data_IF_210425136791
#
_entry.id   IF_210425136791
#
_cell.length_a   1.000
_cell.length_b   1.000
_cell.length_c   1.000
_cell.angle_alpha   90.00
_cell.angle_beta   90.00
_cell.angle_gamma   90.00
#
_symmetry.space_group_name_H-M   'P 1'
#
loop_
_entity.id
_entity.type
_entity.pdbx_description
1 polymer ?
#
# COMPACT_ATOMS: atom_id res chain seq x y z
N UNK A 1 16.05 -5.27 -3.38
CA UNK A 1 14.61 -4.97 -2.20
C UNK A 1 14.98 -3.94 -2.66
N UNK A 2 13.05 -3.09 -2.19
CA UNK A 2 12.58 -1.65 -2.57
C UNK A 2 12.44 -0.80 -3.61
N UNK A 3 12.79 -1.31 -4.49
CA UNK A 3 12.98 -1.50 -6.05
C UNK A 3 11.20 -0.86 -6.45
N UNK A 4 10.13 -2.27 -5.79
CA UNK A 4 9.01 -2.39 -6.00
C UNK A 4 8.41 -2.90 -4.40
N UNK A 5 7.02 -1.93 -4.29
CA UNK A 5 6.56 -2.88 -3.14
C UNK A 5 5.24 -3.28 -4.11
N UNK A 6 4.40 -3.87 -3.60
CA UNK A 6 2.91 -4.44 -3.58
C UNK A 6 2.24 -4.30 -2.79
N UNK A 7 1.20 -3.59 -3.05
CA UNK A 7 0.39 -3.67 -1.65
C UNK A 7 -1.06 -4.01 -1.89
N UNK A 8 -2.41 -4.95 -1.37
CA UNK A 8 -3.29 -5.43 -1.76
C UNK A 8 -3.78 -5.35 -0.59
N UNK A 9 -5.25 -5.20 -0.21
CA UNK A 9 -6.21 -5.69 0.58
C UNK A 9 -6.86 -6.79 0.39
N UNK A 10 -6.57 -7.78 0.95
CA UNK A 10 -7.31 -9.44 0.74
C UNK A 10 -8.55 -9.23 1.20
N UNK A 11 -9.41 -9.50 0.83
CA UNK A 11 -10.52 -9.69 1.21
C UNK A 11 -11.65 -9.80 2.63
N UNK A 12 -12.33 -8.90 2.58
CA UNK A 12 -12.53 -9.05 3.94
C UNK A 12 -12.99 -10.07 4.39
N UNK A 13 -12.96 -10.60 6.12
CA UNK A 13 -13.79 -11.73 6.67
C UNK A 13 -14.15 -10.98 8.01
N UNK A 14 -14.82 -11.68 8.75
CA UNK A 14 -15.38 -11.45 10.19
C UNK A 14 -14.74 -11.93 11.05
N UNK A 15 -14.16 -11.27 12.41
CA UNK A 15 -13.74 -12.07 13.52
C UNK A 15 -15.10 -12.55 14.73
N UNK A 16 -14.28 -13.23 15.51
CA UNK A 16 -15.84 -14.10 16.06
C UNK A 16 -16.54 -12.73 17.26
N UNK A 17 -16.10 -11.83 17.44
CA UNK A 17 -16.96 -10.68 17.78
C UNK A 17 -18.14 -10.09 16.59
N UNK A 18 -18.13 -10.33 15.49
CA UNK A 18 -18.97 -10.29 13.99
C UNK A 18 -18.23 -8.93 13.28
N UNK A 19 -16.97 -8.33 13.88
CA UNK A 19 -16.82 -7.34 13.28
C UNK A 19 -15.81 -7.64 12.18
N UNK A 20 -16.28 -6.38 10.98
CA UNK A 20 -15.15 -7.22 9.78
C UNK A 20 -13.67 -6.40 10.03
N UNK A 21 -13.22 -7.44 9.30
CA UNK A 21 -11.39 -7.34 9.12
C UNK A 21 -10.91 -7.10 7.54
N UNK A 22 -10.37 -6.02 7.38
CA UNK A 22 -10.02 -5.96 5.99
C UNK A 22 -8.16 -5.82 5.89
N UNK A 23 -7.46 -6.92 5.69
CA UNK A 23 -6.25 -7.28 5.80
C UNK A 23 -5.74 -6.16 4.52
N UNK A 24 -4.94 -5.23 4.99
CA UNK A 24 -3.51 -4.63 4.51
C UNK A 24 -2.45 -5.35 4.25
N UNK A 25 -2.16 -5.62 2.93
CA UNK A 25 -0.39 -6.31 3.33
C UNK A 25 0.31 -5.44 2.07
N UNK A 26 1.27 -5.52 2.50
CA UNK A 26 2.67 -4.64 1.54
C UNK A 26 3.73 -6.01 1.61
N UNK A 27 4.24 -6.06 -0.03
CA UNK A 27 5.33 -6.59 0.06
C UNK A 27 6.11 -6.15 -0.60
N UNK A 28 7.24 -6.81 -0.62
CA UNK A 28 8.75 -6.22 -1.15
C UNK A 28 8.89 -7.03 -2.53
N UNK A 29 8.54 -6.50 -3.79
CA UNK A 29 8.73 -7.83 -4.79
C UNK A 29 9.93 -8.34 -5.11
N UNK A 30 11.00 -7.86 -4.82
CA UNK A 30 12.48 -8.72 -5.07
C UNK A 30 12.11 -9.88 -4.15
N UNK A 31 12.52 -9.76 -2.93
CA UNK A 31 13.13 -10.48 -1.57
C UNK A 31 11.32 -11.42 -1.42
N UNK A 32 10.27 -10.88 -1.76
CA UNK A 32 9.42 -11.32 -1.05
C UNK A 32 9.04 -11.13 0.46
N UNK A 33 9.88 -9.99 1.09
CA UNK A 33 9.70 -9.89 2.19
C UNK A 33 8.28 -9.28 3.06
N UNK A 34 7.90 -9.65 3.80
CA UNK A 34 6.28 -9.27 3.97
C UNK A 34 5.99 -8.05 4.80
N UNK A 35 6.22 -7.07 4.63
CA UNK A 35 6.54 -5.59 5.29
C UNK A 35 5.25 -5.38 6.32
N UNK A 36 4.32 -5.64 5.62
CA UNK A 36 3.32 -5.31 6.67
C UNK A 36 2.28 -6.23 6.09
N UNK A 37 1.23 -6.93 7.61
CA UNK A 37 0.08 -7.17 7.78
C UNK A 37 -0.44 -6.93 8.50
N UNK A 38 -1.55 -5.58 8.43
CA UNK A 38 -2.40 -4.67 8.97
C UNK A 38 -4.11 -5.02 9.15
N UNK A 39 -4.54 -5.46 10.28
CA UNK A 39 -6.27 -5.64 10.20
C UNK A 39 -6.79 -4.18 10.00
N UNK A 40 -7.97 -3.94 9.17
CA UNK A 40 -8.25 -2.66 9.28
C UNK A 40 -9.99 -3.45 9.11
N UNK A 41 -10.69 -2.07 9.91
CA UNK A 41 -12.02 -2.36 9.84
C UNK A 41 -12.64 -1.75 8.64
N UNK A 42 -11.89 -1.03 7.74
CA UNK A 42 -12.28 -0.54 6.41
C UNK A 42 -11.37 -0.79 5.64
N UNK A 43 -11.09 -0.33 4.11
CA UNK A 43 -10.60 0.28 3.46
C UNK A 43 -10.47 1.45 2.91
N UNK A 44 -11.38 2.39 4.26
CA UNK A 44 -10.46 3.97 4.21
C UNK A 44 -9.35 4.42 3.94
N UNK A 45 -8.96 5.36 3.54
CA UNK A 45 -7.37 6.20 3.62
C UNK A 45 -6.78 6.23 4.69
N UNK A 46 -8.16 7.01 5.77
CA UNK A 46 -7.71 7.90 7.16
C UNK A 46 -7.38 5.95 7.85
N UNK A 47 -7.61 4.70 7.63
CA UNK A 47 -6.90 3.86 8.32
C UNK A 47 -5.94 3.19 7.83
N UNK A 48 -5.86 3.42 6.18
CA UNK A 48 -4.46 2.51 5.19
C UNK A 48 -2.96 3.89 5.78
N UNK A 49 -3.13 5.16 5.53
CA UNK A 49 -2.27 6.03 5.62
C UNK A 49 -1.12 5.81 6.59
N UNK A 50 -2.01 5.63 7.93
CA UNK A 50 -0.99 5.13 9.32
C UNK A 50 -0.27 4.18 8.81
N UNK A 51 -0.54 3.10 8.22
CA UNK A 51 -0.04 2.02 7.78
C UNK A 51 1.36 2.35 7.39
N UNK A 52 1.40 2.75 5.89
CA UNK A 52 2.20 3.19 5.50
C UNK A 52 3.16 4.00 5.50
N UNK A 53 2.90 5.22 6.37
CA UNK A 53 3.54 6.18 7.16
C UNK A 53 4.59 4.90 8.12
N UNK A 54 4.15 4.16 9.35
CA UNK A 54 4.50 3.45 9.99
C UNK A 54 5.64 2.79 9.10
N UNK A 55 5.16 1.81 8.14
CA UNK A 55 6.29 1.27 7.03
C UNK A 55 7.33 2.33 6.49
N UNK A 56 7.09 3.27 6.26
CA UNK A 56 7.74 4.13 5.65
C UNK A 56 9.26 4.54 6.47
N UNK A 57 8.61 4.77 8.02
CA UNK A 57 9.43 4.97 9.25
C UNK A 57 10.24 3.54 8.97
N UNK A 58 9.75 2.75 9.51
CA UNK A 58 9.72 1.04 9.92
C UNK A 58 11.44 1.04 8.60
N UNK A 59 11.18 1.14 7.36
CA UNK A 59 11.77 0.44 6.05
C UNK A 59 11.97 0.94 5.12
N UNK A 60 12.05 2.74 5.24
CA UNK A 60 12.33 3.71 4.52
C UNK A 60 11.24 3.74 2.97
N UNK A 61 11.71 4.20 2.03
CA UNK A 61 10.88 4.81 1.19
C UNK A 61 11.09 3.64 -0.15
N UNK A 62 10.38 2.88 -0.45
CA UNK A 62 10.32 2.35 -2.17
C UNK A 62 10.95 3.35 -3.02
N UNK A 63 11.15 2.90 -4.43
CA UNK A 63 11.12 3.71 -5.64
C UNK A 63 9.43 3.28 -6.54
N UNK A 64 9.01 2.48 -6.18
CA UNK A 64 7.63 2.55 -6.21
C UNK A 64 6.46 1.46 -5.80
N UNK A 65 5.18 1.88 -5.96
CA UNK A 65 4.27 1.07 -5.14
C UNK A 65 3.36 0.70 -5.85
N UNK A 66 3.38 -0.85 -6.39
CA UNK A 66 1.98 -1.44 -7.34
C UNK A 66 1.34 -1.75 -6.38
N UNK A 67 -0.19 -1.38 -6.60
CA UNK A 67 -0.84 -1.60 -6.12
C UNK A 67 -2.43 -2.30 -7.51
N UNK A 68 -3.64 -2.73 -6.90
CA UNK A 68 -4.98 -2.91 -7.58
C UNK A 68 -5.45 -1.76 -8.05
N UNK A 69 -6.55 -1.66 -8.87
CA UNK A 69 -7.40 0.08 -9.25
C UNK A 69 -8.26 -0.23 -8.06
N UNK A 70 -8.26 -0.33 -7.29
CA UNK A 70 -9.14 -0.33 -6.12
C UNK A 70 -9.13 0.62 -4.86
N UNK A 71 -10.48 1.06 -4.11
CA UNK A 71 -10.31 2.28 -2.99
C UNK A 71 -9.33 1.54 -2.08
N UNK A 72 -8.62 2.40 -1.18
CA UNK A 72 -8.15 3.55 -1.72
C UNK A 72 -7.22 4.05 -2.71
N UNK A 73 -6.64 2.91 -3.33
CA UNK A 73 -5.04 3.57 -4.48
C UNK A 73 -5.64 4.23 -5.13
N UNK A 74 -6.53 3.92 -5.85
CA UNK A 74 -6.94 4.85 -7.27
C UNK A 74 -8.78 5.23 -7.30
N UNK A 75 -8.76 6.18 -7.69
CA UNK A 75 -9.73 6.72 -8.32
C UNK A 75 -10.51 7.25 -9.38
N UNK A 76 -11.65 7.23 -9.59
CA UNK A 76 -12.77 7.07 -10.67
C UNK A 76 -11.66 8.91 -11.65
N UNK A 77 -11.40 9.47 -10.96
CA UNK A 77 -11.05 10.97 -11.27
C UNK A 77 -9.86 10.89 -12.45
N UNK A 78 -9.87 12.24 -13.50
CA UNK A 78 -8.76 11.60 -14.40
C UNK A 78 -7.60 11.56 -14.00
N UNK A 79 -7.22 11.13 -14.18
CA UNK A 79 -5.46 10.44 -13.77
C UNK A 79 -5.53 9.41 -12.46
N UNK A 80 -6.77 8.93 -12.14
CA UNK A 80 -6.75 7.79 -11.04
C UNK A 80 -5.76 8.04 -10.01
N UNK A 81 -5.26 9.20 -10.19
CA UNK A 81 -4.65 9.70 -8.63
C UNK A 81 -5.87 9.35 -7.36
N UNK A 82 -5.20 9.00 -6.33
CA UNK A 82 -5.96 9.31 -4.75
C UNK A 82 -5.19 10.21 -3.68
N UNK A 83 -5.59 10.70 -3.10
CA UNK A 83 -5.00 10.68 -1.70
C UNK A 83 -3.79 10.64 -1.63
N UNK A 84 -4.06 9.54 -1.46
CA UNK A 84 -2.75 8.38 -0.92
C UNK A 84 -1.89 8.46 -2.18
N UNK A 85 -1.83 8.18 -3.48
CA UNK A 85 -0.96 8.16 -4.64
C UNK A 85 -0.30 9.58 -4.50
N UNK A 86 -1.29 10.83 -3.92
CA UNK A 86 -0.20 11.63 -4.35
C UNK A 86 0.37 12.41 -3.46
N UNK A 87 0.15 11.59 -2.09
CA UNK A 87 1.25 11.75 -1.17
C UNK A 87 2.48 10.83 -1.35
N UNK A 88 2.37 9.60 -1.93
CA UNK A 88 3.30 9.03 -2.27
C UNK A 88 4.27 9.58 -3.70
N UNK A 89 3.32 10.35 -4.12
CA UNK A 89 4.18 11.09 -5.01
C UNK A 89 5.14 12.29 -4.91
N UNK A 90 4.23 12.79 -3.83
CA UNK A 90 5.64 13.88 -2.73
C UNK A 90 5.94 13.70 -2.48
N UNK A 91 6.44 12.18 -1.80
CA UNK A 91 7.40 11.64 -1.27
C UNK A 91 8.88 11.27 -2.55
N UNK A 92 8.51 10.85 -3.71
CA UNK A 92 8.91 10.78 -4.84
C UNK A 92 8.97 8.70 -4.70
N UNK A 93 7.59 8.47 -4.47
CA UNK A 93 7.45 7.37 -5.23
C UNK A 93 6.39 7.12 -6.38
N UNK A 94 7.10 6.43 -7.50
CA UNK A 94 5.94 6.42 -8.04
C UNK A 94 4.41 5.11 -8.28
N UNK A 95 3.49 5.69 -7.54
CA UNK A 95 2.34 4.47 -7.87
C UNK A 95 2.07 3.88 -9.19
N UNK A 96 2.06 2.99 -9.22
CA UNK A 96 2.06 1.92 -10.40
C UNK A 96 0.64 1.12 -10.06
N UNK A 97 -0.76 1.30 -10.87
CA UNK A 97 -1.54 0.18 -10.92
C UNK A 97 -0.69 -0.61 -11.86
N UNK A 98 -1.83 -2.06 -11.62
CA UNK A 98 -2.22 -3.15 -12.25
C UNK A 98 -2.94 -2.69 -13.15
N UNK A 99 -2.29 -3.19 -14.60
CA UNK A 99 -3.05 -3.72 -15.62
C UNK A 99 -4.20 -4.13 -15.76
N UNK A 100 -5.33 -4.20 -15.93
CA UNK A 100 -6.85 -4.54 -16.39
C UNK A 100 -6.48 -5.78 -17.17
N UNK A 101 -6.89 -7.03 -17.06
CA UNK A 101 -6.73 -8.26 -17.66
C UNK A 101 -5.22 -8.70 -17.36
N UNK A 102 -4.59 -8.25 -16.06
CA UNK A 102 -2.93 -9.12 -16.12
C UNK A 102 -3.19 -9.60 -14.68
N UNK A 103 -3.76 -11.07 -14.13
CA UNK A 103 -3.85 -10.69 -12.76
C UNK A 103 -2.40 -11.78 -12.78
N UNK A 104 -1.45 -11.92 -13.68
CA UNK A 104 -0.22 -12.44 -13.34
C UNK A 104 0.47 -11.49 -12.34
N UNK A 105 0.75 -10.10 -12.65
CA UNK A 105 1.07 -9.28 -12.22
C UNK A 105 0.83 -9.00 -10.73
N UNK A 106 -0.29 -9.52 -10.00
CA UNK A 106 -0.58 -9.48 -8.95
C UNK A 106 -0.61 -11.62 -8.39
N UNK A 107 -0.04 -12.18 -9.46
CA UNK A 107 -0.38 -13.18 -8.60
C UNK A 107 0.79 -14.18 -7.79
N UNK A 108 1.75 -13.44 -7.14
CA UNK A 108 2.66 -13.63 -6.11
C UNK A 108 2.03 -13.19 -4.85
N UNK A 109 1.19 -12.18 -4.60
CA UNK A 109 0.69 -11.29 -3.88
C UNK A 109 -0.72 -12.38 -3.74
N UNK A 110 -1.05 -12.71 -4.52
CA UNK A 110 -2.12 -13.83 -4.32
C UNK A 110 -1.79 -15.13 -3.62
N UNK A 111 -0.95 -15.82 -4.12
CA UNK A 111 -0.12 -16.92 -3.54
C UNK A 111 0.10 -16.55 -2.08
N UNK A 112 0.85 -15.67 -1.07
CA UNK A 112 0.92 -14.92 0.03
C UNK A 112 -0.60 -14.87 0.42
N UNK A 113 -1.54 -14.05 -0.07
CA UNK A 113 -2.75 -14.13 0.26
C UNK A 113 -3.39 -15.71 1.20
N UNK A 114 -3.24 -16.30 -0.17
CA UNK A 114 -3.93 -18.08 0.49
C UNK A 114 -3.38 -18.76 1.16
N UNK A 115 -2.02 -18.36 2.05
CA UNK A 115 -1.12 -18.70 2.52
C UNK A 115 -1.72 -18.31 4.05
N UNK A 116 -1.80 -16.61 4.13
CA UNK A 116 -2.47 -15.72 5.10
C UNK A 116 -4.06 -16.05 5.66
N UNK A 117 -4.67 -16.34 4.42
CA UNK A 117 -5.54 -16.98 4.71
C UNK A 117 -6.24 -18.08 5.54
N UNK A 118 -5.60 -19.29 4.87
CA UNK A 118 -5.53 -20.59 5.52
C UNK A 118 -5.03 -20.39 7.13
N UNK A 119 -3.71 -19.83 7.16
CA UNK A 119 -3.18 -20.34 8.64
C UNK A 119 -3.63 -19.52 10.02
N UNK A 120 -4.48 -18.28 9.50
CA UNK A 120 -4.70 -17.01 10.38
C UNK A 120 -6.73 -16.38 10.26
N UNK A 121 -6.93 -17.16 9.24
CA UNK A 121 -8.59 -17.04 9.69
C UNK A 121 -9.69 -18.31 10.11
N UNK A 122 -8.72 -19.29 9.96
CA UNK A 122 -9.74 -20.79 10.09
C UNK A 122 -8.86 -21.48 11.49
N UNK A 123 -9.68 -20.71 12.49
CA UNK A 123 -10.80 -20.25 12.51
C UNK A 123 -9.97 -18.38 12.82
N UNK A 124 -10.88 -17.38 12.92
CA UNK A 124 -10.80 -15.67 12.88
C UNK A 124 -9.83 -16.00 14.20
N UNK A 125 -9.58 -14.63 14.46
CA UNK A 125 -9.55 -14.27 16.16
C UNK A 125 -10.93 -13.54 16.88
N UNK A 126 -10.44 -13.76 17.64
CA UNK A 126 -11.99 -13.11 18.51
C UNK A 126 -12.22 -11.81 18.26
N UNK A 127 -11.21 -10.92 18.17
CA UNK A 127 -11.63 -9.63 17.98
C UNK A 127 -10.17 -9.04 16.73
N UNK A 128 -10.56 -7.86 16.40
CA UNK A 128 -9.96 -7.20 15.76
C UNK A 128 -8.25 -7.12 16.56
N UNK A 129 -7.70 -6.96 17.69
CA UNK A 129 -6.49 -7.11 18.24
C UNK A 129 -5.55 -8.38 18.30
N UNK A 130 -6.38 -9.66 19.00
CA UNK A 130 -6.62 -10.73 18.56
C UNK A 130 -6.24 -11.27 17.31
N UNK A 131 -6.63 -10.57 16.27
CA UNK A 131 -6.44 -10.96 14.92
C UNK A 131 -5.04 -10.52 14.32
N UNK A 132 -4.56 -9.47 14.39
CA UNK A 132 -3.48 -8.64 14.54
C UNK A 132 -2.55 -9.21 14.98
N UNK A 133 -2.55 -10.22 16.36
CA UNK A 133 -1.25 -11.19 16.70
C UNK A 133 -1.03 -12.29 15.87
N UNK A 134 -1.92 -12.45 15.32
CA UNK A 134 -2.05 -13.68 14.71
C UNK A 134 -1.28 -13.01 13.30
N UNK A 135 -1.89 -12.59 12.36
CA UNK A 135 -1.18 -11.25 11.48
C UNK A 135 0.14 -11.01 11.64
N UNK A 136 0.86 -10.73 12.98
CA UNK A 136 1.83 -10.48 13.31
C UNK A 136 2.67 -11.82 13.56
N UNK A 137 2.28 -12.54 14.23
CA UNK A 137 3.33 -13.94 13.98
C UNK A 137 3.22 -14.78 12.48
N UNK A 138 2.13 -14.34 11.52
CA UNK A 138 2.27 -15.23 10.68
C UNK A 138 3.73 -14.02 9.69
N UNK A 139 3.60 -12.95 9.76
CA UNK A 139 4.73 -12.12 9.46
C UNK A 139 6.14 -12.47 9.72
N UNK A 140 6.28 -12.80 10.91
CA UNK A 140 7.34 -13.17 11.75
C UNK A 140 8.10 -14.37 10.65
N UNK A 141 7.04 -16.05 11.08
CA UNK A 141 6.99 -17.22 10.72
C UNK A 141 6.97 -17.02 8.73
N UNK A 142 6.74 -16.51 8.26
CA UNK A 142 6.65 -16.03 6.84
C UNK A 142 8.04 -15.48 6.70
N UNK A 143 8.53 -14.24 6.81
CA UNK A 143 9.81 -13.56 6.68
C UNK A 143 11.14 -14.73 7.14
N UNK A 144 10.98 -15.20 8.20
CA UNK A 144 12.25 -15.54 8.88
C UNK A 144 12.42 -17.10 8.78
N UNK A 145 11.38 -17.83 8.66
CA UNK A 145 11.35 -19.23 8.64
C UNK A 145 10.98 -19.89 7.20
N UNK A 146 10.23 -19.44 6.28
CA UNK A 146 9.43 -19.88 5.31
C UNK A 146 10.30 -19.94 4.18
N UNK A 147 10.50 -21.02 3.47
CA UNK A 147 11.16 -21.39 2.22
C UNK A 147 11.04 -20.88 0.90
N UNK A 148 11.58 -20.13 -0.30
CA UNK A 148 10.79 -19.88 -0.86
C UNK A 148 11.67 -20.46 -1.91
N UNK A 149 11.12 -20.65 -3.48
CA UNK A 149 11.48 -21.26 -4.37
C UNK A 149 12.41 -20.35 -5.31
N UNK A 150 11.72 -19.23 -5.44
CA UNK A 150 12.10 -17.74 -5.77
C UNK A 150 13.60 -17.32 -5.22
N UNK A 151 13.74 -17.89 -4.03
CA UNK A 151 14.91 -17.43 -3.35
C UNK A 151 16.14 -18.60 -2.74
N UNK A 152 16.07 -19.47 -3.83
CA UNK A 152 16.65 -20.97 -3.34
C UNK A 152 16.51 -21.37 -2.37
N UNK A 153 15.06 -21.24 -2.13
CA UNK A 153 14.61 -21.89 -0.35
C UNK A 153 15.00 -21.29 0.46
N UNK A 154 15.52 -20.23 0.45
CA UNK A 154 15.81 -19.14 1.52
C UNK A 154 14.96 -18.70 2.07
N UNK A 155 14.46 -18.16 3.22
CA UNK A 155 13.53 -17.22 4.07
C UNK A 155 13.66 -16.13 3.19
N UNK A 156 12.73 -15.05 3.25
CA UNK A 156 12.68 -13.61 2.88
C UNK A 156 13.79 -12.57 3.77
N UNK A 157 13.67 -13.00 4.66
CA UNK A 157 14.56 -12.48 5.10
C UNK A 157 16.07 -12.24 4.93
N UNK A 158 16.43 -13.56 4.47
CA UNK A 158 18.19 -13.57 4.03
C UNK A 158 18.44 -12.58 2.48
N UNK A 159 16.98 -11.73 1.99
CA UNK A 159 17.45 -11.31 0.75
C UNK A 159 16.61 -10.03 1.14
N UNK A 160 16.32 -9.46 2.32
CA UNK A 160 15.34 -8.22 2.17
C UNK A 160 16.89 -7.30 2.87
N UNK A 161 16.92 -6.11 2.79
CA UNK A 161 17.60 -5.04 3.60
C UNK A 161 16.75 -3.67 3.49
N UNK A 162 16.08 -2.79 4.57
CA UNK A 162 15.90 -1.14 4.25
C UNK A 162 16.10 -0.78 3.19
N UNK A 163 15.45 0.63 2.90
CA UNK A 163 15.63 0.84 1.77
C UNK A 163 16.90 2.51 3.10
N UNK A 164 17.26 3.02 1.72
CA UNK A 164 18.33 4.18 2.49
C UNK A 164 17.62 5.10 2.40
N UNK A 165 16.58 5.38 1.62
CA UNK A 165 15.61 6.87 1.37
C UNK A 165 14.67 6.86 2.69
N UNK A 166 15.29 7.45 3.89
CA UNK A 166 14.32 8.10 4.64
C UNK A 166 13.07 8.92 4.66
N UNK A 167 12.09 7.98 5.59
CA UNK A 167 10.32 9.33 5.38
C UNK A 167 11.14 10.86 6.08
N UNK A 168 10.64 11.40 5.06
CA UNK A 168 11.36 13.15 5.50
C UNK A 168 10.15 13.38 6.31
N UNK A 169 10.73 14.11 7.51
CA UNK A 169 9.95 14.89 8.60
C UNK A 169 9.09 16.12 7.97
N UNK A 170 8.84 16.78 6.77
CA UNK A 170 8.27 18.00 6.42
C UNK A 170 8.31 17.29 4.64
N UNK A 171 7.22 17.28 4.40
CA UNK A 171 7.14 16.93 2.33
C UNK A 171 7.72 18.30 2.68
N UNK A 172 8.70 18.41 1.39
CA UNK A 172 8.83 19.26 0.79
C UNK A 172 7.59 20.09 -0.22
N UNK A 173 7.89 21.88 -0.26
CA UNK A 173 6.76 22.74 -0.65
C UNK A 173 6.74 21.99 -2.30
N UNK A 174 5.52 21.97 -2.94
CA UNK A 174 5.16 21.55 -4.65
C UNK A 174 5.94 22.69 -4.98
N UNK A 175 7.07 22.56 -5.85
CA UNK A 175 7.62 23.50 -6.78
C UNK A 175 7.24 23.34 -8.18
N UNK A 176 7.25 24.22 -9.12
CA UNK A 176 6.60 24.31 -10.16
C UNK A 176 7.76 24.52 -11.21
N UNK A 177 7.93 24.59 -12.20
CA UNK A 177 8.90 25.27 -13.26
C UNK A 177 8.39 26.93 -13.54
N UNK A 178 9.58 27.80 -13.41
CA UNK A 178 8.86 28.81 -13.48
C UNK A 178 8.08 29.86 -14.34
N UNK A 179 8.17 29.10 -15.37
CA UNK A 179 7.13 28.99 -16.59
C UNK A 179 5.70 29.00 -16.35
N UNK A 180 5.26 28.42 -15.47
CA UNK A 180 3.86 27.55 -15.06
C UNK A 180 3.47 28.44 -14.73
N UNK A 181 1.99 29.11 -15.09
CA UNK A 181 1.25 30.30 -14.16
C UNK A 181 0.13 29.20 -13.34
N UNK A 182 0.67 29.35 -11.79
CA UNK A 182 -0.08 28.55 -10.58
C UNK A 182 -1.87 29.27 -10.29
N UNK A 183 -2.32 27.88 -10.43
CA UNK A 183 -3.47 28.53 -9.94
C UNK A 183 -4.27 27.53 -8.77
N UNK A 184 -4.23 28.76 -7.63
CA UNK A 184 -5.62 27.52 -6.68
C UNK A 184 -7.13 26.99 -6.94
N UNK A 185 -6.96 25.89 -7.00
CA UNK A 185 -8.49 25.44 -7.46
C UNK A 185 -9.18 26.09 -6.05
N UNK A 186 -10.47 26.38 -6.39
CA UNK A 186 -11.49 26.64 -5.36
C UNK A 186 -12.30 25.34 -4.96
N UNK A 187 -12.82 25.39 -3.81
CA UNK A 187 -13.45 24.48 -2.79
C UNK A 187 -14.80 24.16 -4.05
N UNK A 188 -15.45 24.57 -4.92
CA UNK A 188 -16.21 24.42 -6.00
C UNK A 188 -15.32 23.84 -7.12
N UNK A 189 -14.19 23.44 -7.33
CA UNK A 189 -13.08 22.04 -8.29
C UNK A 189 -13.06 23.34 -9.12
N UNK A 190 -13.16 24.50 -9.24
CA UNK A 190 -12.79 25.43 -10.76
C UNK A 190 -11.55 26.06 -10.08
N UNK A 191 -10.92 27.02 -11.20
CA UNK A 191 -9.92 28.42 -11.25
C UNK A 191 -9.89 29.25 -11.86
N UNK A 192 -9.60 30.63 -11.85
CA UNK A 192 -9.89 31.00 -12.74
C UNK A 192 -8.83 31.33 -13.48
N UNK A 193 -8.76 31.23 -15.07
CA UNK A 193 -8.12 31.56 -16.03
C UNK A 193 -8.55 32.61 -16.50
N UNK A 194 -7.54 33.33 -16.62
CA UNK A 194 -7.65 34.81 -17.58
C UNK A 194 -9.38 35.35 -17.09
N UNK A 195 -10.09 35.64 -18.03
CA UNK A 195 -11.58 35.99 -17.42
C UNK A 195 -12.60 34.93 -17.03
N UNK A 196 -12.25 33.75 -17.58
CA UNK A 196 -13.43 32.55 -17.53
C UNK A 196 -13.10 32.10 -15.95
N UNK A 197 -14.02 31.30 -15.96
CA UNK A 197 -13.69 29.96 -14.53
C UNK A 197 -13.98 28.57 -15.19
N UNK A 198 -12.97 27.85 -15.23
CA UNK A 198 -13.15 26.40 -15.49
C UNK A 198 -13.18 25.34 -14.52
N UNK A 199 -14.02 24.48 -14.81
CA UNK A 199 -13.72 23.77 -13.96
C UNK A 199 -12.47 22.38 -13.94
N UNK A 200 -12.18 22.19 -13.19
CA UNK A 200 -10.47 21.16 -13.11
C UNK A 200 -11.59 19.87 -12.55
N UNK A 201 -12.37 19.07 -12.62
CA UNK A 201 -12.93 18.36 -11.85
C UNK A 201 -12.54 16.75 -13.20
#
# INVERSE_FOLDING_TARGET
>A
PNAIWTADFKGQFRTRDGEYCYPLTVVDGYSRYLLGCQGLRSTAIDLARPVFQRLFTEYGLPRIIRTDNGIPFATTALGRLSTLSVWWIRLGITPELIEPAHPEQNGRHERMHRTLKAETTRPPGGNLQAQQKRFNAFRLEYNDERPHEALNQEPPASAYEPSSRELPAKLAPIEYPGHFEMRLVSRNSGIRWKKHWVCVT
#
